data_IF_526328439897
#
_entry.id   IF_526328439897
#
_cell.length_a   1.000
_cell.length_b   1.000
_cell.length_c   1.000
_cell.angle_alpha   90.00
_cell.angle_beta   90.00
_cell.angle_gamma   90.00
#
_symmetry.space_group_name_H-M   'P 1'
#
loop_
_entity.id
_entity.type
_entity.pdbx_description
1 polymer ?
#
# COMPACT_ATOMS: atom_id res chain seq x y z
N UNK A 1 15.58 -13.39 -1.06
CA UNK A 1 14.94 -13.38 -2.79
C UNK A 1 14.73 -12.43 -3.16
N UNK A 2 15.14 -11.62 -4.20
CA UNK A 2 14.98 -10.13 -4.34
C UNK A 2 14.05 -9.98 -5.61
N UNK A 3 12.99 -8.99 -5.64
CA UNK A 3 11.87 -8.68 -6.34
C UNK A 3 12.07 -9.28 -7.48
N UNK A 4 12.08 -9.86 -8.56
CA UNK A 4 12.51 -10.54 -9.62
C UNK A 4 11.52 -9.65 -10.88
N UNK A 5 10.21 -8.88 -10.83
CA UNK A 5 9.24 -7.97 -11.43
C UNK A 5 10.14 -6.70 -11.26
N UNK A 6 10.90 -6.06 -10.02
CA UNK A 6 11.45 -4.97 -10.09
C UNK A 6 13.01 -5.18 -10.94
N UNK A 7 13.71 -6.10 -10.46
CA UNK A 7 14.62 -6.68 -11.57
C UNK A 7 14.55 -6.56 -12.94
N UNK A 8 13.51 -7.46 -13.49
CA UNK A 8 13.40 -7.20 -14.81
C UNK A 8 12.68 -5.76 -15.37
N UNK A 9 11.80 -5.56 -14.68
CA UNK A 9 11.70 -3.36 -14.80
C UNK A 9 12.74 -2.92 -14.77
N UNK A 10 13.78 -2.91 -13.72
CA UNK A 10 15.12 -1.87 -13.61
C UNK A 10 16.24 -1.89 -15.34
N UNK A 11 16.15 -3.69 -15.49
CA UNK A 11 17.03 -4.25 -16.44
C UNK A 11 16.70 -3.62 -17.82
N UNK A 12 15.50 -3.37 -18.10
CA UNK A 12 14.96 -3.48 -19.10
C UNK A 12 14.99 -1.59 -19.55
N UNK A 13 14.90 -1.12 -18.38
CA UNK A 13 14.50 0.33 -18.51
C UNK A 13 16.27 0.71 -18.87
N UNK A 14 17.34 0.51 -18.05
CA UNK A 14 18.75 1.22 -18.31
C UNK A 14 19.68 0.69 -19.24
N UNK A 15 19.19 0.04 -20.67
CA UNK A 15 19.63 0.55 -21.94
C UNK A 15 18.90 1.21 -22.68
N UNK A 16 17.58 2.27 -22.11
CA UNK A 16 16.85 3.15 -22.70
C UNK A 16 17.48 4.45 -22.27
N UNK A 17 17.78 4.03 -20.87
CA UNK A 17 18.06 5.36 -19.65
C UNK A 17 17.13 5.11 -18.71
N UNK A 18 16.80 5.82 -17.69
CA UNK A 18 16.05 6.21 -16.61
C UNK A 18 15.67 7.37 -16.69
N UNK A 19 14.00 7.56 -16.52
CA UNK A 19 13.20 8.31 -16.94
C UNK A 19 13.35 9.35 -15.50
N UNK A 20 14.08 10.96 -15.35
CA UNK A 20 13.88 11.89 -14.29
C UNK A 20 12.44 12.41 -14.28
N UNK A 21 11.82 12.39 -13.26
CA UNK A 21 10.57 13.28 -13.26
C UNK A 21 10.58 14.64 -13.36
N UNK A 22 11.59 15.83 -13.47
CA UNK A 22 11.73 16.93 -12.87
C UNK A 22 12.23 17.21 -11.64
N UNK A 23 12.39 18.41 -11.40
CA UNK A 23 12.34 19.29 -10.70
C UNK A 23 11.77 20.96 -10.79
N UNK A 24 11.95 21.80 -9.63
CA UNK A 24 11.82 23.03 -9.60
C UNK A 24 12.21 24.32 -10.75
N UNK A 25 13.45 23.46 -11.10
CA UNK A 25 14.18 24.37 -11.89
C UNK A 25 14.25 23.73 -13.32
N UNK A 26 13.94 22.32 -13.80
CA UNK A 26 14.38 21.29 -14.92
C UNK A 26 13.19 20.70 -15.02
N UNK A 27 12.32 20.55 -16.77
CA UNK A 27 11.62 19.58 -16.56
C UNK A 27 12.14 18.32 -16.80
N UNK A 28 10.73 17.45 -16.47
CA UNK A 28 11.42 16.00 -16.62
C UNK A 28 11.79 15.50 -18.04
N UNK A 29 12.79 14.61 -18.22
CA UNK A 29 14.08 14.15 -18.96
C UNK A 29 14.57 12.52 -18.64
N UNK A 30 14.51 12.05 -19.81
CA UNK A 30 15.65 10.76 -19.78
C UNK A 30 17.03 11.42 -19.29
N UNK A 31 17.44 10.57 -18.28
CA UNK A 31 19.02 10.77 -18.00
C UNK A 31 19.34 9.51 -18.56
N UNK A 32 19.97 9.45 -20.35
CA UNK A 32 20.68 8.38 -20.36
C UNK A 32 22.22 7.80 -19.06
N UNK A 33 22.52 6.57 -18.81
CA UNK A 33 23.31 5.76 -18.75
C UNK A 33 24.40 5.17 -19.27
N UNK A 34 25.55 6.53 -19.39
CA UNK A 34 27.01 5.57 -19.73
C UNK A 34 26.98 4.27 -19.39
N UNK A 35 27.65 3.14 -20.34
CA UNK A 35 27.60 1.94 -20.22
C UNK A 35 26.66 0.93 -20.35
N UNK A 36 25.32 1.67 -20.42
CA UNK A 36 24.16 0.88 -20.93
C UNK A 36 23.80 1.05 -22.50
N UNK A 37 24.58 1.95 -22.95
CA UNK A 37 23.45 2.79 -24.40
C UNK A 37 24.20 1.75 -25.41
N UNK A 38 22.52 0.95 -25.84
CA UNK A 38 22.82 0.41 -26.70
C UNK A 38 22.77 0.74 -28.29
N UNK A 39 22.84 2.07 -28.38
CA UNK A 39 22.59 2.70 -30.10
C UNK A 39 23.82 2.62 -30.78
N UNK A 40 23.30 1.66 -31.79
CA UNK A 40 24.16 1.60 -33.29
C UNK A 40 24.51 -0.23 -32.49
N UNK A 41 23.92 -0.83 -32.00
CA UNK A 41 24.33 -2.42 -31.52
C UNK A 41 23.32 -3.14 -32.17
N UNK A 42 23.15 -4.19 -32.88
CA UNK A 42 22.67 -5.17 -33.52
C UNK A 42 22.10 -5.85 -32.32
N UNK A 43 20.60 -6.64 -31.90
CA UNK A 43 20.09 -7.02 -30.58
C UNK A 43 20.76 -8.01 -30.08
N UNK A 44 21.61 -8.99 -31.07
CA UNK A 44 21.93 -9.75 -30.36
C UNK A 44 23.36 -9.46 -29.54
N UNK A 45 24.02 -8.36 -29.80
CA UNK A 45 25.31 -7.53 -29.28
C UNK A 45 24.84 -6.77 -28.26
N UNK A 46 23.72 -5.99 -28.21
CA UNK A 46 23.03 -5.67 -27.48
C UNK A 46 22.70 -6.32 -26.22
N UNK A 47 21.66 -7.41 -26.33
CA UNK A 47 22.09 -8.56 -25.30
C UNK A 47 23.18 -9.39 -24.95
N UNK A 48 23.78 -9.31 -25.31
CA UNK A 48 25.59 -10.42 -24.81
C UNK A 48 26.32 -9.03 -24.20
N UNK A 49 26.36 -8.02 -24.49
CA UNK A 49 26.89 -6.62 -23.68
C UNK A 49 26.89 -6.16 -22.71
N UNK A 50 25.09 -5.75 -23.32
CA UNK A 50 24.34 -4.90 -21.79
C UNK A 50 23.40 -5.58 -21.31
N UNK A 51 22.62 -6.52 -21.59
CA UNK A 51 21.57 -7.48 -21.23
C UNK A 51 22.20 -8.06 -19.97
N UNK A 52 23.30 -9.02 -19.44
CA UNK A 52 24.22 -9.36 -18.72
C UNK A 52 24.32 -8.57 -17.25
N UNK A 53 24.84 -7.38 -17.58
CA UNK A 53 25.35 -6.32 -16.89
C UNK A 53 24.42 -5.90 -15.90
N UNK A 54 23.35 -5.48 -16.79
CA UNK A 54 21.51 -4.53 -16.57
C UNK A 54 21.46 -5.56 -15.80
N UNK A 55 21.24 -6.51 -15.59
CA UNK A 55 20.58 -7.53 -14.71
C UNK A 55 21.31 -7.79 -13.42
N UNK A 56 22.54 -7.52 -13.44
CA UNK A 56 23.36 -7.66 -12.37
C UNK A 56 23.09 -6.26 -11.47
N UNK A 57 23.41 -5.37 -12.32
CA UNK A 57 22.96 -3.81 -11.92
C UNK A 57 21.29 -3.57 -11.24
N UNK A 58 20.20 -4.57 -11.77
CA UNK A 58 18.91 -4.21 -11.30
C UNK A 58 19.39 -4.88 -10.21
N UNK A 59 19.52 -6.45 -9.65
CA UNK A 59 19.62 -6.89 -8.75
C UNK A 59 20.21 -6.12 -7.95
N UNK A 60 20.95 -5.67 -8.01
CA UNK A 60 22.26 -5.17 -6.94
C UNK A 60 21.27 -3.79 -6.20
N UNK A 61 20.54 -2.86 -7.17
CA UNK A 61 20.22 -1.65 -7.15
C UNK A 61 18.77 -2.75 -6.14
N UNK A 62 17.54 -3.35 -6.66
CA UNK A 62 16.81 -3.84 -5.75
C UNK A 62 16.80 -4.33 -4.71
N UNK A 63 17.93 -5.19 -4.29
CA UNK A 63 18.10 -5.73 -3.45
C UNK A 63 18.58 -4.24 -2.01
N UNK A 64 19.43 -3.13 -2.63
CA UNK A 64 19.94 -2.09 -1.99
C UNK A 64 18.78 -1.82 -1.17
N UNK A 65 17.23 -1.51 -1.96
CA UNK A 65 16.03 -1.00 -2.09
C UNK A 65 15.45 -1.64 -0.61
N UNK A 66 15.29 -3.07 -0.73
CA UNK A 66 14.67 -4.18 -0.31
C UNK A 66 15.39 -4.22 1.23
N UNK A 67 16.49 -3.35 1.26
CA UNK A 67 17.18 -3.73 2.95
C UNK A 67 16.77 -2.65 3.85
N UNK A 68 15.82 -1.73 3.44
CA UNK A 68 15.60 -0.78 3.88
C UNK A 68 13.78 -0.55 3.69
N UNK A 69 13.53 -0.88 2.36
CA UNK A 69 11.84 -0.52 2.05
C UNK A 69 11.32 -2.17 1.62
N UNK A 70 9.73 -1.99 1.49
CA UNK A 70 9.15 -3.13 1.04
C UNK A 70 9.02 -2.46 0.10
N UNK A 71 9.05 -2.96 -1.37
CA UNK A 71 8.80 -2.89 -2.98
C UNK A 71 7.14 -3.63 -2.80
N UNK A 72 6.15 -2.52 -3.37
CA UNK A 72 5.06 -3.36 -3.61
C UNK A 72 4.51 -2.44 -5.21
N UNK A 73 4.11 -3.48 -6.03
CA UNK A 73 3.27 -2.99 -7.05
C UNK A 73 2.43 -1.62 -6.74
N UNK A 74 2.08 -0.51 -7.66
CA UNK A 74 1.01 0.21 -7.35
C UNK A 74 -0.44 -0.02 -6.78
N UNK A 75 -0.98 -1.04 -7.50
CA UNK A 75 -2.19 -1.65 -7.91
C UNK A 75 -2.52 -2.50 -6.30
N UNK A 76 -1.76 -3.53 -5.83
CA UNK A 76 -1.59 -3.75 -4.32
C UNK A 76 -1.55 -2.57 -3.60
N UNK A 77 -0.64 -1.58 -3.83
CA UNK A 77 -0.88 -0.25 -2.77
C UNK A 77 -2.10 0.53 -2.68
N UNK A 78 -2.99 0.58 -3.83
CA UNK A 78 -4.28 0.82 -3.96
C UNK A 78 -5.53 0.42 -3.08
N UNK A 79 -5.32 -1.31 -3.66
CA UNK A 79 -6.07 -2.23 -3.38
C UNK A 79 -6.06 -2.37 -1.18
N UNK A 80 -4.63 -2.12 -0.89
CA UNK A 80 -4.61 -2.09 0.45
C UNK A 80 -5.41 -0.80 0.88
N UNK A 81 -5.02 0.33 0.56
CA UNK A 81 -5.76 1.73 1.20
C UNK A 81 -7.26 1.73 0.74
N UNK A 82 -7.70 0.77 -0.04
CA UNK A 82 -9.10 1.00 -0.14
C UNK A 82 -10.11 -0.84 0.98
N UNK A 83 -9.03 -1.56 0.96
CA UNK A 83 -9.44 -2.40 1.97
C UNK A 83 -9.24 -1.88 3.38
N UNK A 84 -8.23 -1.31 3.73
CA UNK A 84 -8.20 0.08 4.79
C UNK A 84 -9.38 0.78 5.14
N UNK A 85 -9.54 2.05 4.17
CA UNK A 85 -11.38 2.41 4.03
C UNK A 85 -12.39 1.70 3.97
N UNK A 86 -12.60 0.42 3.78
CA UNK A 86 -13.88 -0.08 3.65
C UNK A 86 -13.66 -1.48 5.03
N UNK A 87 -12.56 -1.21 5.50
CA UNK A 87 -13.14 -2.07 6.50
C UNK A 87 -14.01 -1.99 7.70
N UNK A 88 -13.84 -2.79 8.48
CA UNK A 88 -14.89 -2.49 9.38
C UNK A 88 -14.31 -1.39 10.65
N UNK A 89 -14.07 -0.13 10.72
CA UNK A 89 -13.58 0.45 11.99
C UNK A 89 -14.65 -0.07 13.39
N UNK A 90 -13.80 -0.35 13.87
CA UNK A 90 -13.68 -1.33 15.26
C UNK A 90 -15.69 -1.41 15.81
N UNK A 91 -16.40 -2.26 15.85
CA UNK A 91 -17.87 -1.76 16.37
C UNK A 91 -17.76 -1.97 18.13
N UNK A 92 -17.77 -0.51 18.39
CA UNK A 92 -18.60 -0.80 20.23
C UNK A 92 -19.30 -1.19 20.16
N UNK A 93 -19.44 -2.14 21.33
CA UNK A 93 -20.77 -2.52 21.79
C UNK A 93 -20.99 -2.09 23.33
N UNK A 94 -21.92 -1.22 23.81
CA UNK A 94 -21.99 -0.97 24.75
C UNK A 94 -23.05 -1.87 25.18
N UNK A 95 -23.03 -2.55 26.51
CA UNK A 95 -24.18 -3.00 26.79
C UNK A 95 -24.52 -2.14 28.47
N UNK A 96 -25.32 -1.47 28.36
CA UNK A 96 -26.53 -1.07 29.63
C UNK A 96 -27.12 -1.93 30.98
N UNK A 97 -26.49 -2.15 31.95
CA UNK A 97 -27.06 -2.66 32.94
C UNK A 97 -27.41 -1.79 34.19
N UNK A 98 -28.69 -2.57 35.16
CA UNK A 98 -28.99 -1.61 36.19
C UNK A 98 -27.92 -1.54 37.13
N UNK A 99 -27.81 -0.57 37.84
CA UNK A 99 -26.66 -0.15 39.03
C UNK A 99 -26.81 -1.10 40.29
N UNK A 100 -28.42 -1.65 40.26
CA UNK A 100 -28.68 -2.75 41.66
C UNK A 100 -27.80 -4.44 40.95
N UNK A 101 -28.09 -4.37 39.51
CA UNK A 101 -27.76 -5.74 39.12
C UNK A 101 -25.82 -5.33 39.28
N UNK A 102 -25.32 -6.06 40.14
CA UNK A 102 -24.06 -5.60 40.03
C UNK A 102 -23.08 -7.06 39.54
N UNK A 103 -24.45 -8.04 39.41
CA UNK A 103 -23.63 -9.11 38.63
C UNK A 103 -23.99 -9.21 37.05
N UNK A 104 -23.90 -8.20 36.14
CA UNK A 104 -24.68 -8.12 35.15
C UNK A 104 -25.08 -8.80 34.48
N UNK A 105 -25.76 -9.70 34.60
CA UNK A 105 -26.93 -11.30 34.39
C UNK A 105 -27.73 -10.65 33.43
N UNK A 106 -28.45 -9.05 33.77
CA UNK A 106 -29.83 -8.91 32.65
C UNK A 106 -29.44 -7.54 32.40
N UNK A 107 -28.75 -7.37 30.92
CA UNK A 107 -29.06 -6.16 30.61
C UNK A 107 -29.74 -5.51 30.18
N UNK A 108 -30.18 -3.87 30.16
CA UNK A 108 -31.34 -3.40 30.16
C UNK A 108 -31.62 -2.92 28.66
N UNK A 109 -30.32 -2.71 27.74
CA UNK A 109 -29.79 -1.97 26.37
C UNK A 109 -28.55 -2.64 26.16
N UNK A 110 -28.78 -3.28 24.75
CA UNK A 110 -27.30 -3.18 23.90
C UNK A 110 -27.14 -2.05 22.61
N UNK A 111 -25.99 -0.97 22.73
CA UNK A 111 -26.13 -0.22 21.78
C UNK A 111 -24.72 -0.96 21.24
N UNK A 112 -25.07 -0.85 19.53
CA UNK A 112 -23.94 -1.08 18.46
C UNK A 112 -23.64 0.00 18.07
N UNK A 113 -22.51 0.74 18.46
CA UNK A 113 -21.79 1.78 18.35
C UNK A 113 -20.37 1.44 16.90
N UNK A 114 -21.38 2.11 15.33
CA UNK A 114 -19.99 1.82 13.99
C UNK A 114 -19.07 3.31 13.91
N UNK A 115 -19.27 3.89 13.08
CA UNK A 115 -18.41 4.72 12.41
C UNK A 115 -18.61 6.33 12.53
N UNK A 116 -19.37 6.15 13.36
CA UNK A 116 -19.98 7.81 13.95
C UNK A 116 -19.93 7.62 15.45
N UNK A 117 -19.85 8.44 16.37
CA UNK A 117 -20.29 8.66 17.42
C UNK A 117 -22.23 8.44 18.13
N UNK A 118 -22.65 8.71 17.06
CA UNK A 118 -24.29 8.52 17.32
C UNK A 118 -24.93 7.34 16.70
N UNK A 119 -25.40 7.38 17.77
CA UNK A 119 -26.66 5.83 17.74
C UNK A 119 -28.13 6.37 17.76
N UNK A 120 -29.10 5.33 16.94
CA UNK A 120 -30.36 6.07 16.84
C UNK A 120 -30.97 4.78 17.15
N UNK A 121 -31.47 4.97 18.33
CA UNK A 121 -32.69 4.24 18.94
C UNK A 121 -34.30 4.93 18.27
N UNK A 122 -34.87 3.15 18.70
CA UNK A 122 -36.43 3.87 18.45
C UNK A 122 -36.86 4.48 20.22
N UNK A 123 -37.59 5.21 19.93
CA UNK A 123 -38.38 5.92 21.10
C UNK A 123 -39.02 5.09 21.92
N UNK A 124 -39.66 4.08 21.41
CA UNK A 124 -40.32 3.00 22.40
C UNK A 124 -39.44 2.22 23.24
N UNK A 125 -38.32 2.19 22.87
CA UNK A 125 -37.56 1.39 24.00
C UNK A 125 -36.95 2.23 24.62
N UNK A 126 -36.83 3.50 24.35
CA UNK A 126 -36.28 4.37 25.33
C UNK A 126 -37.34 4.89 26.57
N UNK A 127 -38.23 4.77 26.24
CA UNK A 127 -39.27 4.88 26.88
C UNK A 127 -39.45 3.61 28.28
N UNK A 128 -38.78 2.48 27.93
CA UNK A 128 -38.98 1.35 28.76
C UNK A 128 -37.86 1.78 29.96
N UNK A 129 -36.84 2.75 29.75
CA UNK A 129 -35.93 3.19 30.76
C UNK A 129 -35.97 4.35 31.44
N UNK A 130 -36.96 4.71 31.81
CA UNK A 130 -37.20 6.33 31.97
C UNK A 130 -38.56 6.09 32.95
N UNK A 131 -39.14 4.55 33.50
CA UNK A 131 -40.04 4.19 34.14
C UNK A 131 -39.57 3.65 35.50
#
# INVERSE_FOLDING_TARGET
MVNRAVVDLIARALPQGLFHPGDDQTPSRVVPLPGFRTTGMGDEQAEEMIGAAAKVFAEAITHLIEQDYELMPKADAAQLRQDAADAPDGTRVITLFDRADHKRETPLLVLTVGKTDDVTIDKRQLRKLAQ
#
